data_IF_574006269845
#
_entry.id   IF_574006269845
#
_cell.length_a   1.000
_cell.length_b   1.000
_cell.length_c   1.000
_cell.angle_alpha   90.00
_cell.angle_beta   90.00
_cell.angle_gamma   90.00
#
_symmetry.space_group_name_H-M   'P 1'
#
loop_
_entity.id
_entity.type
_entity.pdbx_description
1 polymer ?
#
# COMPACT_ATOMS: atom_id res chain seq x y z
N UNK A 1 -3.40 5.04 19.65
CA UNK A 1 -2.66 3.57 18.80
C UNK A 1 -4.12 2.40 19.05
N UNK A 2 -3.57 1.40 18.49
CA UNK A 2 -4.22 0.09 19.01
C UNK A 2 -3.44 -0.56 19.71
N UNK A 3 -4.41 -1.45 20.60
CA UNK A 3 -3.47 -1.76 21.57
C UNK A 3 -3.54 -3.44 21.18
N UNK A 4 -3.73 -4.01 20.94
CA UNK A 4 -3.02 -5.33 20.21
C UNK A 4 -4.58 -5.82 18.96
N UNK A 5 -4.14 -6.94 17.95
CA UNK A 5 -4.98 -7.30 17.51
C UNK A 5 -5.33 -9.05 18.45
N UNK A 6 -6.69 -8.83 18.62
CA UNK A 6 -7.75 -9.41 19.31
C UNK A 6 -7.06 -11.33 19.11
N UNK A 7 -6.62 -12.08 20.09
CA UNK A 7 -5.99 -13.76 20.13
C UNK A 7 -4.91 -13.47 19.33
N UNK A 8 -4.20 -12.64 18.58
CA UNK A 8 -3.21 -12.77 17.93
C UNK A 8 -1.75 -12.08 17.71
N UNK A 9 -1.05 -12.40 19.23
CA UNK A 9 0.39 -11.93 19.89
C UNK A 9 1.15 -11.07 18.36
N UNK A 10 0.93 -12.72 17.31
CA UNK A 10 2.44 -12.42 16.54
C UNK A 10 1.91 -11.17 15.61
N UNK A 11 0.85 -11.18 15.27
CA UNK A 11 0.53 -9.91 14.44
C UNK A 11 0.68 -8.54 15.32
N UNK A 12 0.16 -8.42 16.74
CA UNK A 12 0.16 -7.32 17.27
C UNK A 12 2.09 -6.80 17.34
N UNK A 13 3.03 -8.22 17.61
CA UNK A 13 4.16 -7.80 17.81
C UNK A 13 5.08 -7.49 16.06
N UNK A 14 4.38 -7.53 15.36
CA UNK A 14 4.65 -7.54 14.23
C UNK A 14 4.15 -6.12 13.43
N UNK A 15 2.89 -4.91 14.17
CA UNK A 15 2.74 -4.24 14.10
C UNK A 15 3.22 -3.29 14.22
N UNK A 16 2.82 -3.41 15.70
CA UNK A 16 3.41 -2.54 16.62
C UNK A 16 4.83 -2.09 17.14
N UNK A 17 5.85 -1.63 16.89
CA UNK A 17 6.91 -0.87 16.98
C UNK A 17 7.79 -0.92 19.02
N UNK A 18 8.40 -1.03 19.41
CA UNK A 18 9.34 -1.18 20.40
C UNK A 18 8.71 0.39 21.29
N UNK A 19 9.06 1.28 20.55
CA UNK A 19 8.67 3.01 20.93
C UNK A 19 7.01 2.90 20.68
N UNK A 20 5.89 2.05 20.80
CA UNK A 20 4.81 2.38 21.05
C UNK A 20 3.70 2.69 19.44
N UNK A 21 4.85 2.76 18.52
CA UNK A 21 4.12 3.04 17.13
C UNK A 21 3.20 2.28 16.20
N UNK A 22 2.53 2.17 15.84
CA UNK A 22 1.75 1.58 14.57
C UNK A 22 2.22 1.68 12.94
N UNK A 23 2.63 0.22 12.58
CA UNK A 23 2.82 0.39 11.15
C UNK A 23 1.77 0.34 10.19
N UNK A 24 1.68 1.52 9.70
CA UNK A 24 -0.02 1.43 8.71
C UNK A 24 0.48 0.30 7.50
N UNK A 25 1.29 0.51 7.10
CA UNK A 25 2.02 0.19 5.84
C UNK A 25 1.54 0.81 4.69
N UNK A 26 1.16 2.14 4.69
CA UNK A 26 1.91 2.89 4.27
C UNK A 26 2.63 3.06 3.48
N UNK A 27 3.37 3.75 2.19
CA UNK A 27 4.46 4.82 1.74
C UNK A 27 4.22 5.76 1.57
N UNK A 28 5.16 6.89 1.98
CA UNK A 28 4.71 8.12 1.75
C UNK A 28 5.94 8.94 1.58
N UNK A 29 6.18 9.98 1.45
CA UNK A 29 7.12 11.00 1.26
C UNK A 29 6.73 12.29 2.13
N UNK A 30 7.33 12.82 2.72
CA UNK A 30 7.45 14.08 3.77
C UNK A 30 8.24 15.26 3.05
N UNK A 31 7.73 16.08 2.49
CA UNK A 31 8.22 17.38 2.30
C UNK A 31 8.92 18.25 3.31
N UNK A 32 9.64 19.43 2.94
CA UNK A 32 10.49 20.39 4.10
C UNK A 32 9.19 21.20 5.11
N UNK A 33 8.21 21.07 4.45
CA UNK A 33 6.98 21.70 5.36
C UNK A 33 6.44 20.83 6.16
N UNK A 34 6.88 19.73 6.19
CA UNK A 34 6.16 18.46 7.30
C UNK A 34 4.88 18.16 6.57
N UNK A 35 4.72 18.46 5.74
CA UNK A 35 3.45 17.81 5.08
C UNK A 35 3.79 16.33 4.16
N UNK A 36 2.97 15.21 4.74
CA UNK A 36 2.80 13.65 4.16
C UNK A 36 2.27 13.80 3.01
N UNK A 37 2.51 12.96 1.83
CA UNK A 37 2.21 12.51 1.04
C UNK A 37 2.04 10.70 0.88
N UNK A 38 1.13 10.30 0.93
CA UNK A 38 0.77 8.68 0.68
C UNK A 38 0.76 8.56 -0.78
N UNK A 39 2.22 7.57 -1.09
CA UNK A 39 2.19 7.39 -1.98
C UNK A 39 1.70 5.88 -2.62
N UNK A 40 2.11 4.90 -1.53
CA UNK A 40 1.07 4.20 -2.01
C UNK A 40 0.53 2.91 -0.60
N UNK A 41 1.05 1.94 -0.81
CA UNK A 41 0.60 0.94 0.48
C UNK A 41 2.12 -0.27 0.20
N UNK A 42 3.20 -0.78 1.27
CA UNK A 42 3.66 -1.46 1.14
C UNK A 42 3.48 -2.83 1.26
N UNK A 43 2.25 -3.40 0.91
CA UNK A 43 1.73 -4.77 0.83
C UNK A 43 0.78 -5.01 -0.65
N UNK A 44 0.40 -3.31 -1.05
CA UNK A 44 -0.44 -3.39 -2.35
C UNK A 44 0.45 -3.80 -3.85
N UNK A 45 1.05 -4.88 -3.74
CA UNK A 45 2.13 -5.72 -4.67
C UNK A 45 1.59 -6.22 -5.50
N UNK A 46 1.50 -6.15 -6.86
CA UNK A 46 0.76 -7.32 -7.94
C UNK A 46 2.34 -7.77 -8.16
N UNK A 47 2.28 -9.55 -8.38
CA UNK A 47 3.23 -10.01 -9.05
C UNK A 47 2.55 -10.70 -10.01
N UNK A 48 3.09 -10.00 -11.60
CA UNK A 48 2.79 -10.53 -12.87
C UNK A 48 4.10 -11.01 -13.90
N UNK A 49 4.24 -12.62 -14.25
CA UNK A 49 4.85 -12.78 -14.82
C UNK A 49 6.17 -12.77 -13.98
N UNK A 50 6.42 -13.08 -12.80
CA UNK A 50 7.91 -12.15 -12.22
C UNK A 50 8.16 -10.79 -11.89
N UNK A 51 7.22 -10.15 -12.36
CA UNK A 51 7.36 -8.62 -12.05
C UNK A 51 6.75 -8.27 -11.25
N UNK A 52 7.35 -6.96 -10.34
CA UNK A 52 6.72 -6.25 -9.47
C UNK A 52 5.64 -4.99 -10.06
N UNK A 53 4.35 -5.21 -9.93
CA UNK A 53 3.00 -3.93 -10.27
C UNK A 53 2.84 -3.33 -9.15
N UNK A 54 3.04 -2.24 -9.21
CA UNK A 54 2.85 -1.04 -8.18
C UNK A 54 1.31 -0.56 -8.50
N UNK A 55 0.36 -0.43 -8.15
CA UNK A 55 -1.29 -0.32 -8.09
C UNK A 55 -0.90 1.02 -8.45
N UNK A 56 -0.74 2.12 -7.31
CA UNK A 56 -0.73 3.31 -6.82
C UNK A 56 -0.35 3.93 -7.85
N UNK A 57 0.94 3.26 -8.32
CA UNK A 57 1.62 3.87 -10.01
C UNK A 57 0.84 4.17 -11.20
N UNK A 58 0.09 3.28 -11.32
CA UNK A 58 -0.60 2.67 -12.84
C UNK A 58 -2.02 3.91 -12.46
N UNK A 59 -2.40 3.79 -10.86
CA UNK A 59 -3.47 4.07 -10.28
C UNK A 59 -3.85 6.58 -10.76
N UNK A 60 -2.27 6.43 -10.40
CA UNK A 60 -1.94 7.88 -10.49
C UNK A 60 -1.65 8.26 -12.18
N UNK A 61 -1.42 7.18 -12.71
CA UNK A 61 -1.16 7.61 -14.41
C UNK A 61 -2.66 8.06 -14.74
N UNK A 62 -3.59 6.90 -14.17
CA UNK A 62 -5.00 6.93 -15.16
C UNK A 62 -5.69 8.05 -14.84
N UNK A 63 -5.71 8.51 -13.40
CA UNK A 63 -5.75 9.69 -12.62
C UNK A 63 -5.70 11.02 -13.86
N UNK A 64 -4.56 11.25 -14.61
CA UNK A 64 -3.85 12.41 -15.56
C UNK A 64 -5.11 11.97 -16.65
N UNK A 65 -6.27 11.66 -16.82
CA UNK A 65 -6.77 11.55 -17.69
C UNK A 65 -7.93 12.11 -17.60
N UNK A 66 -8.40 13.51 -18.54
CA UNK A 66 -9.81 14.41 -17.87
C UNK A 66 -11.08 13.25 -18.14
N UNK A 67 -11.46 12.21 -18.45
CA UNK A 67 -12.31 11.53 -18.79
C UNK A 67 -12.44 10.17 -17.35
N UNK A 68 -11.08 9.94 -16.45
CA UNK A 68 -11.21 9.51 -15.83
C UNK A 68 -11.56 10.02 -14.10
N UNK A 69 -12.46 9.99 -13.56
CA UNK A 69 -12.97 10.33 -12.40
C UNK A 69 -12.54 9.79 -11.17
N UNK A 70 -12.18 8.60 -11.32
CA UNK A 70 -11.49 7.64 -10.00
C UNK A 70 -10.93 6.24 -10.88
N UNK A 71 -10.07 5.80 -10.73
CA UNK A 71 -9.42 4.31 -10.75
C UNK A 71 -8.82 3.70 -9.76
N UNK A 72 -8.71 2.56 -9.64
CA UNK A 72 -8.40 1.58 -8.92
C UNK A 72 -8.04 -0.15 -9.17
N UNK A 73 -7.09 -0.43 -9.09
CA UNK A 73 -5.93 -1.12 -9.98
C UNK A 73 -6.07 -2.91 -8.69
N UNK A 74 -6.60 -3.58 -9.30
CA UNK A 74 -6.49 -5.06 -8.95
C UNK A 74 -6.02 -6.16 -9.59
N UNK A 75 -4.97 -6.95 -9.12
CA UNK A 75 -4.58 -8.10 -9.30
C UNK A 75 -5.91 -9.24 -9.75
N UNK A 76 -6.15 -10.27 -10.91
CA UNK A 76 -6.50 -11.03 -11.39
C UNK A 76 -5.77 -12.60 -11.73
N UNK A 77 -6.08 -13.91 -11.45
CA UNK A 77 -5.95 -14.91 -11.74
C UNK A 77 -5.49 -14.72 -12.92
N UNK A 78 -3.87 -15.43 -13.92
CA UNK A 78 -3.97 -15.71 -15.15
C UNK A 78 -3.41 -16.92 -14.69
N UNK A 79 -3.78 -18.04 -15.60
CA UNK A 79 -2.64 -19.12 -16.25
C UNK A 79 -0.77 -19.04 -16.16
N UNK A 80 -1.03 -18.07 -17.03
CA UNK A 80 0.42 -18.33 -17.07
C UNK A 80 0.88 -17.11 -16.72
N UNK A 81 0.55 -15.69 -16.19
CA UNK A 81 1.22 -14.97 -15.78
C UNK A 81 0.93 -14.74 -14.20
N UNK A 82 0.11 -15.21 -13.61
CA UNK A 82 -0.11 -15.43 -12.29
C UNK A 82 -1.31 -14.99 -12.08
#
# INVERSE_FOLDING_TARGET
>A
VMLEYWGDPCKTSECITKDGWYKTGDIGSMDAYSYLKIDGRSKDMIIRGGENVYPAEIEQFLHTHPKVKEAQVVGVEDARMG
#
